data_IF_918215662068
#
_entry.id   IF_918215662068
#
_cell.length_a   1.000
_cell.length_b   1.000
_cell.length_c   1.000
_cell.angle_alpha   90.00
_cell.angle_beta   90.00
_cell.angle_gamma   90.00
#
_symmetry.space_group_name_H-M   'P 1'
#
loop_
_entity.id
_entity.type
_entity.pdbx_description
1 polymer ?
#
# COMPACT_ATOMS: atom_id res chain seq x y z
N UNK A 1 -16.18 -12.01 -22.46
CA UNK A 1 -15.39 -11.50 -22.02
C UNK A 1 -13.91 -11.80 -21.74
N UNK A 2 -13.16 -11.37 -22.87
CA UNK A 2 -11.58 -11.72 -22.48
C UNK A 2 -11.12 -10.94 -21.20
N UNK A 3 -10.25 -11.67 -20.17
CA UNK A 3 -9.67 -11.63 -19.23
C UNK A 3 -8.21 -11.19 -19.97
N UNK A 4 -7.86 -9.93 -20.31
CA UNK A 4 -6.57 -9.40 -20.88
C UNK A 4 -5.93 -8.20 -20.12
N UNK A 5 -4.86 -7.49 -19.81
CA UNK A 5 -4.63 -6.86 -19.61
C UNK A 5 -4.28 -6.08 -18.50
N UNK A 6 -4.19 -6.70 -17.53
CA UNK A 6 -3.47 -6.15 -16.05
C UNK A 6 -2.22 -6.37 -15.82
N UNK A 7 -1.39 -7.08 -16.60
CA UNK A 7 -0.15 -8.14 -16.55
C UNK A 7 0.80 -6.60 -18.00
N UNK A 8 1.98 -6.27 -17.64
CA UNK A 8 2.81 -5.54 -18.08
C UNK A 8 2.73 -3.80 -18.92
N UNK A 9 2.89 -3.13 -18.01
CA UNK A 9 3.32 -2.33 -17.95
C UNK A 9 4.94 -2.00 -17.44
N UNK A 10 5.42 -3.38 -18.12
CA UNK A 10 7.18 -3.60 -18.12
C UNK A 10 7.65 -1.74 -19.07
N UNK A 11 8.60 -1.22 -18.31
CA UNK A 11 8.82 -0.54 -18.77
C UNK A 11 9.60 -0.94 -20.30
N UNK A 12 9.36 0.55 -21.34
CA UNK A 12 10.18 -0.44 -22.77
C UNK A 12 11.29 -0.48 -23.08
N UNK A 13 12.40 -0.11 -22.02
CA UNK A 13 13.37 -0.10 -21.67
C UNK A 13 13.75 -1.02 -20.53
N UNK A 14 14.80 -1.96 -20.88
CA UNK A 14 15.52 -2.79 -19.64
C UNK A 14 15.84 -2.11 -18.41
N UNK A 15 15.54 -2.72 -17.66
CA UNK A 15 16.09 -2.16 -15.65
C UNK A 15 17.50 -2.63 -15.81
N UNK A 16 18.14 -1.50 -14.75
CA UNK A 16 18.91 -1.95 -14.08
C UNK A 16 19.00 -3.20 -13.22
N UNK A 17 20.13 -3.84 -13.63
CA UNK A 17 20.81 -5.27 -12.99
C UNK A 17 21.22 -5.09 -11.80
N UNK A 18 21.01 -6.25 -10.99
CA UNK A 18 21.69 -6.05 -9.50
C UNK A 18 23.31 -5.35 -9.42
N UNK A 19 24.37 -5.75 -10.28
CA UNK A 19 25.67 -4.87 -10.43
C UNK A 19 25.50 -3.22 -10.76
N UNK A 20 24.21 -3.16 -11.89
CA UNK A 20 24.28 -1.49 -12.17
C UNK A 20 23.70 -0.62 -11.03
N UNK A 21 22.49 -1.63 -10.65
CA UNK A 21 21.92 -0.80 -9.40
C UNK A 21 22.80 -0.89 -8.04
N UNK A 22 24.05 -1.63 -7.23
CA UNK A 22 25.11 -1.44 -6.76
C UNK A 22 25.76 -0.09 -6.97
N UNK A 23 26.44 -0.08 -7.98
CA UNK A 23 26.54 1.49 -8.40
C UNK A 23 25.88 2.72 -8.54
N UNK A 24 24.86 2.37 -9.07
CA UNK A 24 23.81 3.89 -8.65
C UNK A 24 23.76 3.81 -7.45
N UNK A 25 23.38 3.34 -6.50
CA UNK A 25 23.75 3.37 -5.06
C UNK A 25 24.50 3.99 -4.39
N UNK A 26 25.81 3.30 -4.43
CA UNK A 26 27.26 3.87 -4.41
C UNK A 26 27.63 5.51 -5.04
N UNK A 27 26.86 5.92 -6.18
CA UNK A 27 27.01 6.87 -6.55
C UNK A 27 25.97 8.08 -6.32
N UNK A 28 24.82 7.37 -5.38
CA UNK A 28 24.21 8.37 -4.70
C UNK A 28 24.66 8.46 -3.51
N UNK A 29 24.99 7.79 -2.92
CA UNK A 29 25.73 7.78 -1.14
C UNK A 29 27.10 8.52 -1.53
N UNK A 30 27.76 9.47 -2.97
CA UNK A 30 28.83 10.17 -3.01
C UNK A 30 28.07 10.94 -3.37
N UNK A 31 27.07 11.64 -3.70
CA UNK A 31 25.63 12.45 -3.51
C UNK A 31 26.17 13.34 -2.11
N UNK A 32 25.70 12.30 -1.89
CA UNK A 32 25.01 12.35 -0.12
C UNK A 32 26.32 13.06 0.48
N UNK A 33 27.47 12.61 0.09
CA UNK A 33 28.70 13.01 0.98
C UNK A 33 29.29 14.09 0.22
N UNK A 34 28.98 14.67 -0.33
CA UNK A 34 29.25 16.07 -1.68
C UNK A 34 28.69 17.08 -1.16
N UNK A 35 29.46 18.03 -1.15
CA UNK A 35 29.03 19.40 -0.19
C UNK A 35 29.05 20.50 -1.17
N UNK A 36 29.29 20.49 -2.38
CA UNK A 36 28.90 21.19 -3.60
C UNK A 36 27.83 21.21 -4.18
N UNK A 37 26.93 21.52 -4.62
CA UNK A 37 25.95 21.79 -5.51
C UNK A 37 26.76 21.62 -7.10
N UNK A 38 27.05 22.13 -7.43
CA UNK A 38 27.57 21.26 -8.46
C UNK A 38 28.23 19.50 -9.25
N UNK A 39 29.19 19.63 -7.68
CA UNK A 39 29.57 18.37 -7.69
C UNK A 39 28.93 17.00 -7.55
N UNK A 40 27.24 17.74 -7.07
CA UNK A 40 26.58 16.80 -6.45
C UNK A 40 25.81 16.93 -8.22
N UNK A 41 25.46 17.53 -8.69
CA UNK A 41 25.14 17.92 -10.00
C UNK A 41 26.21 17.05 -10.96
N UNK A 42 26.77 17.28 -11.11
CA UNK A 42 27.83 15.90 -11.89
C UNK A 42 28.14 14.59 -11.40
N UNK A 43 27.86 13.81 -10.25
CA UNK A 43 27.67 12.60 -9.84
C UNK A 43 26.18 12.39 -9.75
N UNK A 44 24.71 13.23 -10.03
CA UNK A 44 23.76 12.88 -10.61
C UNK A 44 24.04 12.56 -12.21
N UNK A 45 24.56 13.42 -12.57
CA UNK A 45 24.90 12.95 -14.15
C UNK A 45 25.07 11.69 -14.32
N UNK A 46 26.01 11.13 -13.43
CA UNK A 46 26.73 9.92 -13.68
C UNK A 46 25.41 8.74 -13.03
N UNK A 47 25.27 9.07 -12.68
CA UNK A 47 23.67 8.07 -12.59
C UNK A 47 23.07 8.04 -13.39
N UNK A 48 22.59 9.33 -14.16
CA UNK A 48 21.54 9.04 -15.26
C UNK A 48 22.05 8.48 -16.57
N UNK A 49 23.31 8.76 -16.62
CA UNK A 49 24.30 7.65 -17.38
C UNK A 49 24.46 5.90 -17.14
N UNK A 50 24.41 5.41 -15.96
CA UNK A 50 24.44 4.65 -15.61
C UNK A 50 22.75 3.92 -16.15
N UNK A 51 21.80 4.37 -15.67
CA UNK A 51 20.75 4.15 -16.21
C UNK A 51 20.07 4.23 -18.00
N UNK A 52 21.18 5.16 -18.68
CA UNK A 52 21.05 5.00 -19.73
C UNK A 52 21.48 3.79 -20.65
N UNK A 53 22.47 3.42 -20.24
CA UNK A 53 23.56 2.46 -20.64
C UNK A 53 23.24 1.25 -20.35
N UNK A 54 22.39 0.85 -19.00
CA UNK A 54 21.86 -0.32 -18.46
C UNK A 54 20.46 -0.47 -19.90
N UNK A 55 19.37 0.77 -19.81
CA UNK A 55 18.50 0.82 -20.88
C UNK A 55 18.88 0.04 -22.03
N UNK A 56 20.09 0.80 -22.71
CA UNK A 56 20.87 0.39 -23.94
C UNK A 56 21.64 -1.19 -24.11
N UNK A 57 21.39 -1.48 -22.88
CA UNK A 57 22.35 -2.56 -22.97
C UNK A 57 21.30 -4.22 -22.98
N UNK A 58 20.25 -3.52 -23.20
CA UNK A 58 18.80 -4.53 -22.60
C UNK A 58 17.93 -4.72 -24.16
N UNK A 59 18.37 -3.35 -24.67
CA UNK A 59 17.44 -3.20 -25.90
C UNK A 59 17.92 -3.35 -27.26
N UNK A 60 17.22 -3.87 -28.41
CA UNK A 60 17.94 -4.27 -29.64
C UNK A 60 17.37 -2.62 -30.40
N UNK A 61 16.55 -1.61 -29.96
CA UNK A 61 16.59 -0.53 -30.65
C UNK A 61 17.79 0.58 -31.13
N UNK A 62 17.71 1.11 -32.18
CA UNK A 62 18.58 1.90 -32.62
C UNK A 62 18.40 3.43 -32.62
N UNK A 63 17.51 3.32 -32.18
CA UNK A 63 17.11 4.88 -31.43
C UNK A 63 16.83 5.54 -30.13
N UNK A 64 17.55 6.35 -30.16
CA UNK A 64 17.79 7.28 -28.66
C UNK A 64 16.69 7.10 -27.48
N UNK A 65 16.63 6.96 -26.35
CA UNK A 65 15.88 6.86 -25.84
C UNK A 65 15.30 8.48 -25.05
N UNK A 66 14.16 8.49 -24.82
CA UNK A 66 12.97 9.94 -24.59
C UNK A 66 12.92 9.92 -23.30
N UNK A 67 12.71 10.90 -22.53
CA UNK A 67 11.86 11.32 -21.76
C UNK A 67 11.10 9.95 -20.97
N UNK A 68 9.93 9.83 -21.54
CA UNK A 68 9.36 8.88 -21.89
C UNK A 68 9.16 7.43 -21.29
N UNK A 69 10.93 7.32 -21.83
CA UNK A 69 11.30 5.97 -21.58
C UNK A 69 11.85 6.12 -20.18
N UNK A 70 12.84 7.18 -20.54
CA UNK A 70 13.65 7.26 -18.80
C UNK A 70 12.98 7.28 -18.00
N UNK A 71 11.88 7.96 -17.60
CA UNK A 71 11.42 8.25 -16.05
C UNK A 71 10.89 7.23 -15.90
N UNK A 72 9.97 6.35 -16.02
CA UNK A 72 9.26 4.82 -15.94
C UNK A 72 10.71 4.04 -15.17
N UNK A 73 12.06 4.10 -15.53
CA UNK A 73 13.11 3.54 -15.25
C UNK A 73 14.08 4.09 -14.04
N UNK A 74 13.86 5.05 -14.13
CA UNK A 74 14.17 6.18 -12.98
C UNK A 74 13.29 6.02 -11.98
N UNK A 75 12.13 5.74 -12.05
CA UNK A 75 11.38 5.73 -10.58
C UNK A 75 11.80 4.71 -10.34
N UNK A 76 11.54 3.35 -11.03
CA UNK A 76 12.03 2.20 -10.66
C UNK A 76 13.34 2.05 -9.99
N UNK A 77 14.64 2.74 -10.23
CA UNK A 77 15.44 3.03 -9.62
C UNK A 77 15.60 2.97 -7.79
N UNK A 78 15.16 4.55 -8.06
CA UNK A 78 14.69 5.35 -6.85
C UNK A 78 13.82 4.56 -5.63
N UNK A 79 13.37 3.50 -6.04
CA UNK A 79 11.88 2.59 -4.95
C UNK A 79 13.01 1.62 -4.71
N UNK A 80 14.35 1.01 -5.45
CA UNK A 80 15.20 0.38 -4.94
C UNK A 80 16.74 1.02 -3.57
N UNK A 81 16.26 2.79 -3.93
CA UNK A 81 17.00 3.52 -2.93
C UNK A 81 16.74 4.26 -1.57
N UNK A 82 17.80 4.63 -1.04
CA UNK A 82 17.52 5.28 0.18
C UNK A 82 16.57 6.81 -0.48
N UNK A 83 15.12 6.85 -0.35
CA UNK A 83 14.78 7.88 -0.91
C UNK A 83 14.40 9.11 -0.24
N UNK A 84 14.73 9.22 1.49
CA UNK A 84 14.81 9.73 1.94
C UNK A 84 16.17 11.08 1.99
N UNK A 85 17.75 9.89 1.82
CA UNK A 85 18.45 10.80 1.45
C UNK A 85 18.80 11.75 0.42
N UNK A 86 18.22 10.85 -0.80
CA UNK A 86 18.35 10.87 -2.10
C UNK A 86 17.60 12.47 -2.18
N UNK A 87 16.55 12.42 -1.25
CA UNK A 87 15.23 13.59 -1.67
C UNK A 87 16.00 14.91 -1.26
N UNK A 88 16.61 14.98 0.12
CA UNK A 88 16.76 15.78 1.07
C UNK A 88 18.46 16.44 0.10
N UNK A 89 19.35 15.23 -0.38
CA UNK A 89 20.00 15.96 -1.17
C UNK A 89 19.32 16.53 -2.69
N UNK A 90 18.73 16.29 -3.48
CA UNK A 90 17.71 17.21 -4.79
C UNK A 90 17.06 18.34 -4.02
N UNK A 91 16.68 18.27 -3.00
CA UNK A 91 16.06 19.95 -2.67
C UNK A 91 17.02 20.29 -2.15
N UNK A 92 18.41 20.22 -1.50
CA UNK A 92 19.72 20.87 -1.17
C UNK A 92 20.09 21.62 -2.62
N UNK A 93 20.08 20.58 -3.59
CA UNK A 93 20.78 20.97 -4.69
C UNK A 93 20.08 21.93 -5.42
N UNK A 94 18.21 22.01 -5.68
CA UNK A 94 17.35 23.03 -6.07
C UNK A 94 17.18 24.12 -5.08
N UNK A 95 17.71 24.22 -3.93
CA UNK A 95 17.45 25.54 -2.88
C UNK A 95 18.68 26.45 -3.32
N UNK A 96 19.70 25.40 -3.25
CA UNK A 96 21.58 26.28 -3.01
C UNK A 96 22.26 26.46 -4.49
N UNK A 97 21.99 25.64 -5.76
CA UNK A 97 22.68 25.63 -6.55
C UNK A 97 22.97 27.13 -7.43
N UNK A 98 23.93 27.75 -8.01
CA UNK A 98 23.47 28.79 -8.91
C UNK A 98 22.67 28.48 -10.19
N UNK A 99 22.05 29.48 -10.27
CA UNK A 99 21.23 29.52 -11.50
C UNK A 99 21.48 29.30 -12.68
N UNK A 100 22.72 29.81 -13.54
CA UNK A 100 23.62 29.57 -13.99
C UNK A 100 24.49 27.98 -14.42
N UNK A 101 24.52 27.20 -13.06
CA UNK A 101 24.65 25.99 -12.71
C UNK A 101 23.58 24.95 -13.34
N UNK A 102 22.51 25.83 -12.80
CA UNK A 102 20.91 24.95 -13.70
C UNK A 102 20.81 24.75 -15.08
N UNK A 103 21.58 25.24 -16.08
CA UNK A 103 21.20 25.92 -17.72
C UNK A 103 21.62 24.47 -17.85
N UNK A 104 20.78 23.72 -18.91
CA UNK A 104 20.97 22.56 -19.62
C UNK A 104 20.89 21.50 -19.12
N UNK A 105 21.76 20.16 -19.03
CA UNK A 105 21.61 19.21 -18.90
C UNK A 105 21.42 18.52 -17.09
N UNK A 106 22.47 19.52 -16.84
CA UNK A 106 22.25 18.89 -15.21
C UNK A 106 20.53 19.84 -14.23
N UNK A 107 20.08 20.74 -14.66
CA UNK A 107 18.84 21.35 -14.19
C UNK A 107 17.88 20.11 -14.84
N UNK A 108 18.17 19.95 -16.40
CA UNK A 108 17.01 18.82 -16.88
C UNK A 108 17.25 17.63 -15.96
N UNK A 109 18.03 17.23 -15.48
CA UNK A 109 18.05 15.76 -14.83
C UNK A 109 17.82 16.35 -13.02
N UNK A 110 18.13 16.93 -12.74
CA UNK A 110 17.49 17.61 -11.42
C UNK A 110 16.40 17.92 -11.13
N UNK A 111 15.67 18.25 -12.05
CA UNK A 111 14.29 18.49 -11.91
C UNK A 111 13.48 17.30 -12.31
N UNK A 112 14.28 16.17 -13.63
CA UNK A 112 13.61 15.35 -13.73
C UNK A 112 13.35 14.14 -12.48
N UNK A 113 14.42 14.23 -11.49
CA UNK A 113 14.52 13.70 -10.40
C UNK A 113 13.78 14.09 -8.97
N UNK A 114 13.83 15.41 -9.31
CA UNK A 114 12.69 16.17 -7.85
C UNK A 114 11.07 15.51 -8.56
N UNK A 115 11.05 15.68 -9.82
CA UNK A 115 9.42 14.88 -10.10
C UNK A 115 9.00 13.28 -10.24
N UNK A 116 10.36 12.82 -9.86
CA UNK A 116 9.89 11.50 -9.55
C UNK A 116 10.29 11.20 -8.47
N UNK A 117 10.76 11.67 -7.66
CA UNK A 117 10.47 11.94 -5.55
C UNK A 117 9.40 11.97 -5.38
N UNK A 118 8.75 13.19 -6.16
CA UNK A 118 7.25 13.80 -5.75
C UNK A 118 6.35 12.86 -6.13
N UNK A 119 6.42 12.32 -7.69
CA UNK A 119 5.12 11.50 -7.67
C UNK A 119 5.27 9.85 -7.02
N UNK A 120 6.27 9.82 -6.68
CA UNK A 120 7.13 8.16 -5.61
C UNK A 120 6.01 8.85 -4.60
N UNK A 121 6.43 9.83 -3.94
CA UNK A 121 5.74 10.44 -1.98
C UNK A 121 4.40 10.25 -2.29
N UNK A 122 3.64 11.07 -3.58
CA UNK A 122 2.46 11.09 -3.54
C UNK A 122 1.61 9.97 -4.05
N UNK A 123 2.38 9.07 -4.56
CA UNK A 123 1.92 7.44 -4.87
C UNK A 123 1.81 7.25 -3.76
N UNK A 124 2.56 7.19 -2.67
CA UNK A 124 2.31 6.42 -1.57
C UNK A 124 1.30 6.76 -0.39
N UNK A 125 1.18 8.76 -0.83
CA UNK A 125 0.09 9.01 0.35
C UNK A 125 -1.20 8.38 -0.11
N UNK A 126 -1.78 8.72 -1.38
CA UNK A 126 -2.89 8.08 -2.08
C UNK A 126 -2.86 6.52 -2.07
N UNK A 127 -2.05 5.74 -1.83
CA UNK A 127 -2.14 4.39 -1.77
C UNK A 127 -2.73 4.08 -0.33
N UNK A 128 -2.08 4.75 0.40
CA UNK A 128 -2.48 4.44 1.98
C UNK A 128 -3.92 4.79 2.27
N UNK A 129 -4.41 6.22 1.75
CA UNK A 129 -5.32 6.65 2.17
C UNK A 129 -6.51 5.66 1.44
N UNK A 130 -6.10 5.22 0.15
CA UNK A 130 -7.45 4.60 -0.42
C UNK A 130 -7.57 3.06 0.63
N UNK A 131 -6.20 2.53 1.04
CA UNK A 131 -6.34 1.10 2.04
C UNK A 131 -7.54 1.52 3.29
N UNK A 132 -6.71 2.73 3.90
CA UNK A 132 -8.31 3.24 5.10
C UNK A 132 -8.79 3.16 4.78
N UNK A 133 -9.58 3.98 3.44
CA UNK A 133 -10.80 3.85 2.95
C UNK A 133 -11.33 2.36 2.82
N UNK A 134 -10.64 1.62 1.53
CA UNK A 134 -11.17 0.49 1.52
C UNK A 134 -11.69 -0.59 2.72
N UNK A 135 -10.28 -0.23 4.16
CA UNK A 135 -10.38 -1.35 5.42
C UNK A 135 -11.95 -0.47 5.96
N UNK A 136 -11.97 1.01 5.69
CA UNK A 136 -13.56 1.27 6.86
C UNK A 136 -14.39 0.48 5.86
N UNK A 137 -14.57 0.43 4.38
CA UNK A 137 -15.64 0.20 3.87
C UNK A 137 -16.41 -1.28 4.10
N UNK A 138 -15.27 -2.12 4.08
CA UNK A 138 -15.27 -3.37 4.46
C UNK A 138 -16.16 -3.72 5.96
N UNK A 139 -15.04 -2.63 6.90
CA UNK A 139 -15.45 -2.55 8.35
C UNK A 139 -16.99 -2.58 8.58
N UNK A 140 -17.33 -1.11 7.55
CA UNK A 140 -19.11 -0.62 7.97
C UNK A 140 -19.87 -2.20 6.82
N UNK A 141 -19.95 -2.52 5.83
CA UNK A 141 -20.42 -3.85 5.18
C UNK A 141 -20.35 -5.17 6.19
N UNK A 142 -19.29 -5.04 6.90
CA UNK A 142 -19.06 -6.22 8.25
C UNK A 142 -20.45 -6.11 9.15
N UNK A 143 -20.27 -4.80 9.80
CA UNK A 143 -21.37 -4.36 10.54
C UNK A 143 -22.79 -4.48 9.57
N UNK A 144 -23.07 -3.90 8.84
CA UNK A 144 -24.38 -3.85 8.58
C UNK A 144 -24.91 -5.83 8.37
N UNK A 145 -23.56 -6.78 8.36
CA UNK A 145 -24.31 -8.01 7.80
C UNK A 145 -24.55 -8.71 9.68
N UNK A 146 -23.66 -8.53 10.47
CA UNK A 146 -23.32 -8.81 11.33
C UNK A 146 -24.75 -8.44 12.32
N UNK A 147 -25.09 -7.22 12.57
CA UNK A 147 -26.09 -6.61 13.03
C UNK A 147 -27.80 -7.57 13.24
N UNK A 148 -28.25 -7.44 11.73
CA UNK A 148 -28.88 -8.56 11.70
C UNK A 148 -28.63 -10.31 12.01
N UNK A 149 -27.80 -10.14 12.87
CA UNK A 149 -27.39 -12.10 13.12
C UNK A 149 -27.39 -11.99 14.84
N UNK A 150 -27.15 -10.66 15.49
CA UNK A 150 -27.69 -10.77 16.77
C UNK A 150 -28.69 -10.45 17.16
N UNK A 151 -29.64 -11.27 17.55
CA UNK A 151 -31.24 -11.70 18.22
C UNK A 151 -32.62 -11.48 17.23
N UNK A 152 -32.74 -12.54 17.25
CA UNK A 152 -34.27 -13.02 17.29
C UNK A 152 -35.00 -13.74 18.36
N UNK A 153 -33.95 -14.32 19.34
CA UNK A 153 -34.45 -15.18 19.97
C UNK A 153 -34.82 -14.56 21.82
N UNK A 154 -34.93 -13.16 21.90
CA UNK A 154 -35.25 -12.81 23.12
C UNK A 154 -36.81 -12.48 23.04
N UNK A 155 -37.27 -11.61 21.89
CA UNK A 155 -38.59 -11.28 21.72
C UNK A 155 -39.90 -12.21 21.64
N UNK A 156 -39.28 -13.56 21.60
CA UNK A 156 -40.56 -14.31 22.03
C UNK A 156 -40.58 -14.92 22.87
N UNK A 157 -40.12 -14.63 24.07
CA UNK A 157 -40.12 -15.51 25.25
C UNK A 157 -40.56 -14.91 26.12
N UNK A 158 -40.71 -13.32 25.60
CA UNK A 158 -41.80 -12.16 26.69
C UNK A 158 -43.01 -12.03 26.18
N UNK A 159 -43.18 -12.97 25.03
CA UNK A 159 -45.42 -13.41 24.65
C UNK A 159 -45.69 -14.71 25.55
N UNK A 160 -44.89 -15.37 25.58
CA UNK A 160 -45.15 -16.70 25.83
C UNK A 160 -46.04 -16.38 27.79
N UNK A 161 -45.22 -15.76 28.31
CA UNK A 161 -45.46 -16.02 29.47
C UNK A 161 -47.12 -15.33 30.54
N UNK A 162 -47.27 -14.98 29.12
CA UNK A 162 -48.96 -13.99 29.33
C UNK A 162 -50.15 -14.94 29.02
N UNK A 163 -50.22 -15.90 28.68
CA UNK A 163 -50.99 -17.15 28.70
C UNK A 163 -50.67 -18.60 28.93
N UNK A 164 -51.02 -18.53 30.67
CA UNK A 164 -51.22 -19.75 30.36
C UNK A 164 -51.85 -19.81 32.29
N UNK A 165 -53.56 -20.08 32.64
CA UNK A 165 -53.79 -20.06 33.85
C UNK A 165 -53.20 -21.64 34.35
N UNK A 166 -52.15 -21.19 35.59
CA UNK A 166 -51.87 -22.66 36.25
C UNK A 166 -52.79 -23.77 36.62
N UNK A 167 -52.41 -25.39 36.35
CA UNK A 167 -53.55 -26.48 36.56
C UNK A 167 -52.80 -26.27 38.24
N UNK A 168 -53.92 -26.95 39.23
CA UNK A 168 -54.08 -27.59 40.17
C UNK A 168 -53.14 -28.53 40.89
N UNK A 169 -52.28 -28.66 41.63
CA UNK A 169 -51.86 -29.20 42.42
C UNK A 169 -52.53 -30.78 42.70
N UNK A 170 -52.02 -32.02 42.39
CA UNK A 170 -52.32 -33.30 43.16
C UNK A 170 -50.67 -34.25 42.71
N UNK A 171 -50.44 -33.98 44.09
CA UNK A 171 -49.32 -35.43 44.11
C UNK A 171 -49.96 -36.32 44.65
N UNK A 172 -49.91 -37.70 44.08
CA UNK A 172 -49.86 -38.86 44.41
C UNK A 172 -49.26 -39.70 45.08
N UNK A 173 -48.86 -40.20 46.15
CA UNK A 173 -48.62 -41.64 46.52
C UNK A 173 -48.02 -41.12 48.18
N UNK A 174 -49.02 -41.70 48.99
CA UNK A 174 -47.94 -42.85 49.91
C UNK A 174 -49.04 -44.50 50.44
N UNK A 175 -48.81 -45.12 50.30
CA UNK A 175 -49.75 -46.26 50.67
C UNK A 175 -49.73 -46.97 52.03
N UNK A 176 -50.93 -47.73 52.08
CA UNK A 176 -50.73 -48.58 53.32
C UNK A 176 -51.22 -47.97 54.74
N UNK A 177 -52.46 -48.49 55.15
CA UNK A 177 -52.52 -49.86 55.49
C UNK A 177 -53.82 -49.97 56.04
N UNK A 178 -54.26 -51.41 56.13
CA UNK A 178 -55.55 -51.79 57.10
C UNK A 178 -56.67 -52.01 57.08
N UNK A 179 -57.80 -52.95 56.70
CA UNK A 179 -58.16 -53.82 57.45
C UNK A 179 -60.13 -53.10 57.70
N UNK A 180 -60.82 -54.49 57.12
CA UNK A 180 -62.48 -54.57 56.83
C UNK A 180 -62.42 -54.36 58.74
N UNK A 181 -63.51 -54.30 58.84
CA UNK A 181 -64.50 -54.37 59.79
C UNK A 181 -66.21 -53.68 60.07
N UNK A 182 -67.16 -54.32 60.38
CA UNK A 182 -68.46 -53.82 60.25
C UNK A 182 -68.86 -52.99 61.22
N UNK A 183 -69.74 -52.12 61.45
CA UNK A 183 -70.34 -52.26 62.02
C UNK A 183 -71.79 -51.36 62.19
N UNK A 184 -72.87 -51.51 62.42
CA UNK A 184 -74.36 -50.75 62.12
C UNK A 184 -74.72 -49.65 60.60
#
# INVERSE_FOLDING_TARGET
>A
MKAGDLNEQKPRAGLPGASTMEKIKEKLSLVHMAYSPKKMTTLLLKVCKLIYESMESSSEKKEPFGADDFLPVLIHVLIGCDLTSVQLDVEYMMELADPSELQGEGGYYLTTMFGALYHISSFNTVSRQLSTEAQNSIRQWQRRRTIHHRHPTQRRLQRINKEMPGPRNLTVFHSNSTEDYYNV
#
